data_IF_501972716757
#
_entry.id   IF_501972716757
#
_cell.length_a   1.000
_cell.length_b   1.000
_cell.length_c   1.000
_cell.angle_alpha   90.00
_cell.angle_beta   90.00
_cell.angle_gamma   90.00
#
_symmetry.space_group_name_H-M   'P 1'
#
loop_
_entity.id
_entity.type
_entity.pdbx_description
1 polymer ?
#
# COMPACT_ATOMS: atom_id res chain seq x y z
N UNK A 1 10.22 -2.65 11.74
CA UNK A 1 9.17 -2.06 10.76
C UNK A 1 8.54 -3.34 9.78
N UNK A 2 7.36 -2.93 9.26
CA UNK A 2 6.71 -3.89 8.69
C UNK A 2 6.85 -3.08 7.45
N UNK A 3 7.16 -4.03 6.35
CA UNK A 3 6.56 -3.26 4.94
C UNK A 3 6.30 -4.48 4.03
N UNK A 4 5.29 -4.11 2.75
CA UNK A 4 4.84 -4.44 1.78
C UNK A 4 5.53 -4.06 0.59
N UNK A 5 6.19 -4.51 -0.36
CA UNK A 5 6.39 -4.02 -1.50
C UNK A 5 5.59 -4.36 -2.64
N UNK A 6 5.12 -3.47 -4.02
CA UNK A 6 4.46 -3.83 -4.88
C UNK A 6 5.33 -3.35 -5.99
N UNK A 7 5.80 -4.03 -7.06
CA UNK A 7 6.80 -4.08 -7.98
C UNK A 7 5.63 -3.89 -9.45
N UNK A 8 5.59 -2.67 -9.75
CA UNK A 8 5.38 -1.98 -10.96
C UNK A 8 6.18 -2.02 -12.15
N UNK A 9 5.94 -3.52 -12.91
CA UNK A 9 7.40 -3.95 -13.60
C UNK A 9 7.03 -2.82 -15.06
N UNK A 10 5.85 -2.76 -15.29
CA UNK A 10 5.36 -1.59 -16.75
C UNK A 10 6.27 -0.32 -16.83
N UNK A 11 5.93 0.43 -15.63
CA UNK A 11 6.23 1.61 -15.19
C UNK A 11 7.89 1.94 -14.34
N UNK A 12 8.79 0.88 -14.44
CA UNK A 12 9.76 0.63 -13.61
C UNK A 12 9.50 1.50 -12.48
N UNK A 13 9.14 1.01 -11.30
CA UNK A 13 9.06 1.77 -10.10
C UNK A 13 8.00 0.39 -9.27
N UNK A 14 8.34 0.78 -7.86
CA UNK A 14 7.76 0.02 -6.79
C UNK A 14 7.41 0.63 -5.82
N UNK A 15 6.17 0.29 -5.55
CA UNK A 15 5.38 0.91 -4.44
C UNK A 15 5.73 0.11 -3.40
N UNK A 16 5.79 1.21 -2.13
CA UNK A 16 6.12 0.28 -0.60
C UNK A 16 5.27 1.04 0.32
N UNK A 17 4.65 -0.14 0.64
CA UNK A 17 3.46 0.21 2.03
C UNK A 17 4.55 0.11 3.56
N UNK A 18 4.85 1.12 4.14
CA UNK A 18 5.72 0.74 5.31
C UNK A 18 4.64 1.20 6.45
N UNK A 19 5.13 0.18 7.96
CA UNK A 19 3.83 0.82 9.06
C UNK A 19 4.75 0.07 9.85
N UNK A 20 4.34 0.52 10.99
CA UNK A 20 5.38 0.64 12.28
C UNK A 20 4.32 -0.46 13.07
N UNK A 21 4.92 -1.65 13.57
CA UNK A 21 4.18 -3.21 14.42
C UNK A 21 3.69 -4.43 13.82
N UNK A 22 3.44 -4.97 14.33
CA UNK A 22 3.03 -6.30 13.81
C UNK A 22 1.73 -6.67 13.45
N UNK A 23 0.75 -5.18 13.99
CA UNK A 23 -0.89 -5.17 13.61
C UNK A 23 -0.92 -3.94 13.16
N UNK A 24 -1.57 -3.34 12.40
CA UNK A 24 -2.01 -1.93 11.92
C UNK A 24 -2.70 -1.58 13.11
N UNK A 25 -1.83 -1.02 14.16
CA UNK A 25 -2.21 -1.10 15.62
C UNK A 25 -1.93 0.82 15.52
N UNK A 26 -2.98 1.69 15.12
CA UNK A 26 -2.83 3.15 15.62
C UNK A 26 -2.00 4.07 15.04
N UNK A 27 -0.85 3.68 14.31
CA UNK A 27 0.19 4.17 13.93
C UNK A 27 -0.23 4.35 11.98
N UNK A 28 0.35 5.49 11.28
CA UNK A 28 -0.34 5.93 9.90
C UNK A 28 0.76 4.46 9.12
N UNK A 29 0.10 4.35 8.17
CA UNK A 29 1.08 3.74 7.15
C UNK A 29 1.01 4.19 5.75
N UNK A 30 2.48 4.54 5.39
CA UNK A 30 2.95 5.46 4.67
C UNK A 30 2.78 4.43 3.17
N UNK A 31 2.38 5.23 2.25
CA UNK A 31 2.88 4.83 0.78
C UNK A 31 3.61 5.45 0.48
N UNK A 32 4.71 4.89 0.41
CA UNK A 32 6.06 5.12 -0.90
C UNK A 32 5.84 4.81 -2.04
N UNK A 33 6.53 5.63 -3.17
CA UNK A 33 6.54 5.23 -4.62
C UNK A 33 8.28 5.31 -4.84
N UNK A 34 8.81 4.48 -4.97
CA UNK A 34 10.20 4.51 -5.49
C UNK A 34 10.48 4.34 -6.78
N UNK A 35 11.28 5.21 -7.50
CA UNK A 35 11.66 5.42 -9.12
C UNK A 35 12.33 5.99 -9.14
N UNK A 36 13.20 5.26 -10.08
CA UNK A 36 14.66 5.71 -10.50
C UNK A 36 15.62 6.16 -9.50
N UNK A 37 15.78 5.08 -8.21
CA UNK A 37 16.07 5.34 -6.91
C UNK A 37 16.30 5.99 -6.55
N UNK A 38 14.87 6.93 -5.95
CA UNK A 38 14.48 8.07 -5.28
C UNK A 38 12.98 7.58 -4.40
N UNK A 39 12.75 7.72 -3.18
CA UNK A 39 11.80 6.91 -2.92
C UNK A 39 11.45 8.56 -2.40
N UNK A 40 9.48 8.32 -3.21
CA UNK A 40 8.84 9.55 -2.43
C UNK A 40 7.97 9.40 -2.12
N UNK A 41 6.87 10.02 -0.80
CA UNK A 41 5.87 9.85 -0.54
C UNK A 41 4.65 10.24 -1.01
N UNK A 42 3.63 8.85 -1.47
CA UNK A 42 2.42 9.43 -2.53
C UNK A 42 1.00 9.82 -1.05
N UNK A 43 1.82 9.29 0.01
CA UNK A 43 0.49 9.45 1.16
C UNK A 43 0.52 8.48 2.36
N UNK A 44 -0.89 8.95 3.46
CA UNK A 44 -0.57 8.24 4.59
C UNK A 44 -1.93 7.89 4.53
N UNK A 45 -2.16 6.50 5.44
CA UNK A 45 -3.61 6.16 5.97
C UNK A 45 -2.93 5.91 7.31
N UNK A 46 -4.16 7.44 7.53
CA UNK A 46 -4.13 7.80 9.38
C UNK A 46 -4.64 6.38 10.48
N UNK A 47 -5.69 5.89 9.78
CA UNK A 47 -6.08 4.71 10.76
C UNK A 47 -6.60 3.47 10.01
N UNK A 48 -7.36 2.33 10.58
CA UNK A 48 -7.43 1.21 10.63
C UNK A 48 -9.21 1.13 9.55
N UNK A 49 -9.49 2.13 9.97
CA UNK A 49 -11.33 2.60 9.66
C UNK A 49 -10.78 2.57 8.13
N UNK A 50 -9.95 3.69 7.48
CA UNK A 50 -9.52 4.44 6.15
C UNK A 50 -9.50 3.01 5.79
N UNK A 51 -7.75 2.42 6.45
CA UNK A 51 -7.74 0.94 5.40
C UNK A 51 -8.64 -0.56 5.39
N UNK A 52 -9.87 -0.28 6.33
CA UNK A 52 -10.67 -1.40 6.29
C UNK A 52 -12.10 -0.46 4.67
N UNK A 53 -12.71 0.81 5.06
CA UNK A 53 -13.15 1.23 3.96
C UNK A 53 -12.51 1.01 2.50
N UNK A 54 -11.24 1.13 2.82
CA UNK A 54 -10.33 1.60 1.46
C UNK A 54 -9.23 3.25 1.24
N UNK A 55 -8.63 3.28 0.77
CA UNK A 55 -8.00 4.65 0.55
C UNK A 55 -7.37 4.74 -0.64
N UNK A 56 -8.12 5.73 -1.53
CA UNK A 56 -7.72 6.23 -2.85
C UNK A 56 -6.24 7.05 -2.70
N UNK A 57 -5.38 7.15 -3.54
CA UNK A 57 -4.46 7.70 -3.50
C UNK A 57 -3.87 8.36 -5.27
N UNK A 58 -3.60 9.59 -5.11
CA UNK A 58 -3.34 10.05 -7.07
C UNK A 58 -1.90 10.24 -6.99
N UNK A 59 -1.39 9.67 -7.92
CA UNK A 59 0.29 10.04 -8.19
C UNK A 59 0.47 9.59 -9.30
N UNK A 60 1.03 10.93 -10.14
CA UNK A 60 1.31 11.39 -11.51
C UNK A 60 -0.02 10.84 -12.25
N UNK A 61 -1.78 11.34 -12.00
CA UNK A 61 -2.39 10.88 -12.73
C UNK A 61 -2.98 9.39 -12.40
N UNK A 62 -2.62 8.53 -11.84
CA UNK A 62 -2.61 7.11 -11.43
C UNK A 62 -3.17 7.14 -10.26
N UNK A 63 -4.30 6.05 -10.08
CA UNK A 63 -5.21 6.08 -9.04
C UNK A 63 -4.35 4.54 -8.37
N UNK A 64 -4.24 4.82 -7.11
CA UNK A 64 -3.57 3.81 -5.96
C UNK A 64 -4.04 3.75 -5.48
N UNK A 65 -5.32 2.29 -5.12
CA UNK A 65 -6.09 2.19 -4.25
C UNK A 65 -5.20 1.22 -3.65
N UNK A 66 -5.27 1.20 -1.75
CA UNK A 66 -5.22 0.53 -0.83
C UNK A 66 -6.13 0.48 0.23
N UNK A 67 -6.53 -1.29 0.01
CA UNK A 67 -7.27 -1.48 1.39
C UNK A 67 -6.82 -3.14 2.17
N UNK A 68 -7.63 -2.52 2.66
CA UNK A 68 -7.37 -4.49 3.70
C UNK A 68 -8.28 -5.03 3.98
N UNK A 69 -8.41 -5.89 3.05
CA UNK A 69 -9.39 -7.18 2.56
C UNK A 69 -9.38 -8.61 3.69
N UNK A 70 -10.30 -8.92 4.13
CA UNK A 70 -10.61 -9.72 4.70
C UNK A 70 -10.58 -11.07 3.45
N UNK A 71 -9.82 -12.40 3.57
CA UNK A 71 -9.53 -13.07 2.33
C UNK A 71 -10.24 -14.47 2.91
N UNK A 72 -9.48 -14.88 4.52
CA UNK A 72 -10.31 -15.86 4.77
C UNK A 72 -10.35 -15.99 6.29
N UNK A 73 -11.32 -16.22 7.35
CA UNK A 73 -11.49 -16.39 8.46
C UNK A 73 -11.30 -15.06 9.46
N UNK A 74 -9.87 -15.10 9.55
CA UNK A 74 -9.54 -14.36 10.39
C UNK A 74 -8.18 -13.45 9.71
N UNK A 75 -7.97 -14.13 8.61
CA UNK A 75 -6.68 -13.81 7.60
C UNK A 75 -7.28 -12.18 7.24
N UNK A 76 -6.41 -11.01 7.57
CA UNK A 76 -6.75 -10.10 6.43
C UNK A 76 -5.24 -9.80 5.49
N UNK A 77 -5.46 -9.49 4.03
CA UNK A 77 -4.22 -9.56 3.54
C UNK A 77 -4.44 -7.84 3.29
N UNK A 78 -3.73 -7.03 2.98
CA UNK A 78 -3.03 -5.64 2.73
C UNK A 78 -3.79 -5.74 0.94
N UNK A 79 -4.25 -5.47 0.30
CA UNK A 79 -4.63 -5.27 -1.07
C UNK A 79 -3.51 -4.28 -1.83
N UNK A 80 -3.14 -3.60 -2.60
CA UNK A 80 -2.82 -2.09 -3.76
C UNK A 80 -3.32 -2.83 -4.92
N UNK A 81 -4.23 -2.05 -5.45
CA UNK A 81 -4.18 -1.67 -7.16
C UNK A 81 -4.36 -0.51 -7.62
N UNK A 82 -3.18 -0.79 -9.05
CA UNK A 82 -3.17 0.87 -9.61
C UNK A 82 -4.18 0.69 -10.70
N UNK A 83 -4.78 1.53 -10.96
CA UNK A 83 -5.31 1.95 -12.02
C UNK A 83 -6.50 0.88 -12.18
N UNK A 84 -7.17 0.52 -10.86
CA UNK A 84 -8.00 -0.74 -11.09
C UNK A 84 -7.13 -2.33 -11.67
N UNK A 85 -5.99 -2.33 -11.26
CA UNK A 85 -5.36 -3.42 -11.63
C UNK A 85 -4.36 -3.83 -10.44
N UNK A 86 -5.05 -4.92 -9.72
CA UNK A 86 -4.41 -5.75 -8.37
C UNK A 86 -3.08 -6.00 -8.89
N UNK A 87 -1.72 -5.06 -8.05
CA UNK A 87 -1.01 -6.00 -7.47
C UNK A 87 -0.19 -6.51 -6.56
N UNK A 88 0.57 -7.48 -6.93
CA UNK A 88 0.72 -8.59 -5.77
C UNK A 88 2.10 -8.02 -5.20
N UNK A 89 1.57 -7.90 -3.48
CA UNK A 89 2.51 -7.41 -2.77
C UNK A 89 3.27 -8.78 -2.23
N UNK A 90 4.49 -8.31 -2.02
CA UNK A 90 5.38 -9.39 -0.81
C UNK A 90 5.27 -8.48 0.41
N UNK A 91 5.58 -9.32 1.36
CA UNK A 91 6.29 -8.96 2.90
C UNK A 91 7.62 -9.25 2.93
N UNK A 92 8.54 -8.12 3.59
CA UNK A 92 9.89 -8.34 3.98
C UNK A 92 9.94 -8.04 5.34
#
# INVERSE_FOLDING_TARGET
MSSMIYEDQEKNRTFILVWDGINFTGKPIDLLVEANGQRNLVGKINSKEELEQGREFDYQGQKIFVQHKKVFLFIKELFLSVDGTKISGRSL
#
